data_IF_983749823416
#
_entry.id   IF_983749823416
#
_cell.length_a   1.000
_cell.length_b   1.000
_cell.length_c   1.000
_cell.angle_alpha   90.00
_cell.angle_beta   90.00
_cell.angle_gamma   90.00
#
_symmetry.space_group_name_H-M   'P 1'
#
loop_
_entity.id
_entity.type
_entity.pdbx_description
1 polymer ?
#
# COMPACT_ATOMS: atom_id res chain seq x y z
N UNK A 1 45.59 -27.18 74.63
CA UNK A 1 45.92 -27.61 72.96
C UNK A 1 44.03 -27.27 72.46
N UNK A 2 44.54 -25.96 71.80
CA UNK A 2 43.27 -25.02 71.33
C UNK A 2 42.77 -25.58 69.56
N UNK A 3 41.73 -26.18 69.30
CA UNK A 3 41.69 -26.01 67.70
C UNK A 3 40.67 -24.63 67.89
N UNK A 4 41.15 -23.84 67.19
CA UNK A 4 40.66 -22.35 67.24
C UNK A 4 41.02 -21.90 65.98
N UNK A 5 41.95 -21.56 65.18
CA UNK A 5 42.56 -20.52 64.32
C UNK A 5 41.98 -20.91 63.03
N UNK A 6 41.70 -22.49 62.77
CA UNK A 6 41.00 -22.56 61.19
C UNK A 6 39.69 -22.01 61.09
N UNK A 7 38.95 -22.30 62.06
CA UNK A 7 37.22 -21.47 61.63
C UNK A 7 37.09 -19.98 61.55
N UNK A 8 38.11 -19.17 61.72
CA UNK A 8 37.41 -17.79 61.21
C UNK A 8 37.94 -17.50 60.44
N UNK A 9 38.43 -18.21 59.67
CA UNK A 9 39.15 -17.51 58.17
C UNK A 9 38.26 -17.85 57.11
N UNK A 10 37.51 -19.14 57.37
CA UNK A 10 36.44 -20.19 56.64
C UNK A 10 35.45 -19.32 56.72
N UNK A 11 34.88 -19.12 58.22
CA UNK A 11 33.73 -17.61 58.00
C UNK A 11 33.79 -16.46 57.89
N UNK A 12 34.89 -15.79 57.24
CA UNK A 12 34.96 -14.69 56.78
C UNK A 12 35.38 -14.40 55.30
N UNK A 13 35.44 -15.77 54.61
CA UNK A 13 35.89 -15.91 53.75
C UNK A 13 34.12 -16.33 53.27
N UNK A 14 32.91 -17.04 54.40
CA UNK A 14 31.76 -17.34 54.12
C UNK A 14 31.00 -15.82 53.97
N UNK A 15 31.18 -15.42 55.25
CA UNK A 15 30.12 -13.89 55.06
C UNK A 15 30.30 -12.81 54.01
N UNK A 16 32.08 -13.26 53.41
CA UNK A 16 32.39 -12.25 52.20
C UNK A 16 31.54 -12.59 50.96
N UNK A 17 31.56 -14.17 50.95
CA UNK A 17 30.75 -14.67 49.85
C UNK A 17 29.29 -14.28 49.80
N UNK A 18 28.66 -14.27 50.98
CA UNK A 18 26.90 -13.72 51.10
C UNK A 18 26.90 -12.16 51.11
N UNK A 19 27.55 -10.94 51.00
CA UNK A 19 28.03 -9.84 50.65
C UNK A 19 27.80 -9.65 49.04
N UNK A 20 29.09 -10.72 48.54
CA UNK A 20 28.61 -10.93 47.25
C UNK A 20 27.45 -11.32 46.80
N UNK A 21 26.82 -12.21 46.71
CA UNK A 21 25.63 -12.55 46.48
C UNK A 21 24.30 -11.78 47.05
N UNK A 22 24.74 -10.97 47.83
CA UNK A 22 23.21 -10.13 48.37
C UNK A 22 23.62 -9.09 47.38
N UNK A 23 24.84 -8.40 47.11
CA UNK A 23 24.89 -7.09 46.11
C UNK A 23 24.78 -8.01 44.62
N UNK A 24 24.97 -9.42 44.00
CA UNK A 24 24.34 -9.55 42.96
C UNK A 24 22.93 -9.68 42.79
N UNK A 25 21.87 -10.04 44.00
CA UNK A 25 20.94 -10.08 44.20
C UNK A 25 20.20 -9.05 43.63
N UNK A 26 20.86 -7.63 44.91
CA UNK A 26 19.88 -6.31 44.28
C UNK A 26 19.88 -6.08 42.91
N UNK A 27 21.47 -5.84 42.17
CA UNK A 27 21.82 -5.82 40.73
C UNK A 27 20.25 -6.82 40.16
N UNK A 28 20.47 -7.90 40.39
CA UNK A 28 19.04 -8.52 39.73
C UNK A 28 17.97 -8.05 39.85
N UNK A 29 17.56 -7.85 40.84
CA UNK A 29 16.51 -6.74 41.61
C UNK A 29 16.35 -5.73 40.64
N UNK A 30 17.11 -4.81 40.09
CA UNK A 30 17.27 -3.27 39.79
C UNK A 30 16.86 -3.70 37.83
N UNK A 31 17.71 -4.70 37.42
CA UNK A 31 17.55 -5.10 35.80
C UNK A 31 15.65 -5.93 35.88
N UNK A 32 15.41 -6.80 36.95
CA UNK A 32 13.75 -6.73 36.70
C UNK A 32 13.45 -5.57 36.76
N UNK A 33 13.46 -4.87 37.09
CA UNK A 33 12.55 -3.84 37.18
C UNK A 33 12.58 -2.68 36.03
N UNK A 34 13.86 -2.79 35.24
CA UNK A 34 13.88 -2.03 34.14
C UNK A 34 13.23 -2.95 33.06
N UNK A 35 13.20 -4.38 32.97
CA UNK A 35 12.83 -4.88 31.97
C UNK A 35 11.23 -4.97 32.15
N UNK A 36 10.44 -5.09 33.82
CA UNK A 36 9.27 -4.96 33.83
C UNK A 36 8.50 -3.94 33.33
N UNK A 37 9.32 -2.47 33.01
CA UNK A 37 9.25 -0.86 32.80
C UNK A 37 9.36 -1.07 31.38
N UNK A 38 10.25 -1.54 31.26
CA UNK A 38 9.83 -1.75 29.07
C UNK A 38 8.97 -2.76 28.79
N UNK A 39 8.78 -3.83 29.63
CA UNK A 39 7.78 -4.67 28.87
C UNK A 39 6.72 -3.84 28.93
N UNK A 40 6.04 -3.10 30.15
CA UNK A 40 4.81 -2.48 30.17
C UNK A 40 4.62 -1.48 29.29
N UNK A 41 6.17 -0.34 29.24
CA UNK A 41 5.78 0.14 27.91
C UNK A 41 5.40 0.18 26.46
N UNK A 42 6.10 -1.19 25.94
CA UNK A 42 5.71 -1.93 25.05
C UNK A 42 4.59 -2.40 25.04
N UNK A 43 4.05 -2.58 25.65
CA UNK A 43 2.28 -3.49 25.65
C UNK A 43 1.40 -2.21 26.27
N UNK A 44 1.61 -1.34 26.53
CA UNK A 44 0.93 0.12 27.35
C UNK A 44 0.87 0.81 25.87
N UNK A 45 1.86 1.37 25.49
CA UNK A 45 1.99 2.46 24.56
C UNK A 45 2.36 1.98 22.93
N UNK A 46 4.02 0.92 22.77
CA UNK A 46 4.17 0.80 21.56
C UNK A 46 3.34 -0.55 20.80
N UNK A 47 2.88 -1.31 21.14
CA UNK A 47 1.57 -2.42 20.37
C UNK A 47 0.53 -1.55 20.29
N UNK A 48 -0.85 -0.61 20.99
CA UNK A 48 -1.62 0.16 20.39
C UNK A 48 -1.10 1.32 19.36
N UNK A 49 -0.04 1.93 19.66
CA UNK A 49 0.91 2.73 18.66
C UNK A 49 0.49 2.22 16.90
N UNK A 50 1.39 0.75 17.25
CA UNK A 50 1.81 0.62 16.19
C UNK A 50 0.14 -0.40 15.23
N UNK A 51 -0.45 -0.71 16.45
CA UNK A 51 -2.07 -1.35 15.41
C UNK A 51 -2.44 0.30 15.37
N UNK A 52 -2.68 1.16 15.74
CA UNK A 52 -3.07 2.33 15.32
C UNK A 52 -2.70 2.99 13.94
N UNK A 53 -1.26 2.70 13.70
CA UNK A 53 -0.95 2.75 12.68
C UNK A 53 -1.21 1.96 11.15
N UNK A 54 -1.36 0.90 11.82
CA UNK A 54 -1.54 -0.26 10.71
C UNK A 54 -2.67 -0.24 10.40
N UNK A 55 -3.56 0.19 10.98
CA UNK A 55 -5.03 0.99 10.67
C UNK A 55 -5.70 1.89 9.65
N UNK A 56 -4.34 2.64 10.13
CA UNK A 56 -4.44 3.88 9.17
C UNK A 56 -4.12 3.81 7.82
N UNK A 57 -2.96 2.34 7.53
CA UNK A 57 -2.40 1.91 6.42
C UNK A 57 -3.87 1.42 6.17
N UNK A 58 -4.59 0.61 6.45
CA UNK A 58 -5.60 0.04 5.73
C UNK A 58 -6.19 0.83 4.66
N UNK A 59 -6.50 2.46 5.76
CA UNK A 59 -7.67 3.36 5.28
C UNK A 59 -6.94 3.54 3.96
N UNK A 60 -5.09 3.84 3.75
CA UNK A 60 -4.25 4.25 2.53
C UNK A 60 -4.49 2.81 1.53
N UNK A 61 -4.59 1.57 1.79
CA UNK A 61 -4.86 0.69 0.56
C UNK A 61 -5.94 0.70 0.14
N UNK A 62 -6.98 0.94 0.84
CA UNK A 62 -8.41 0.48 0.79
C UNK A 62 -8.70 2.14 -0.64
N UNK A 63 -8.17 3.07 -0.67
CA UNK A 63 -7.96 4.42 -1.56
C UNK A 63 -7.32 3.85 -2.64
N UNK A 64 -6.08 3.07 -2.61
CA UNK A 64 -5.29 2.95 -3.61
C UNK A 64 -6.47 1.91 -4.88
N UNK A 65 -7.29 0.53 -3.70
CA UNK A 65 -7.87 -0.44 -4.54
C UNK A 65 -8.84 0.46 -5.20
N UNK A 66 -9.77 1.58 -4.62
CA UNK A 66 -10.52 1.86 -5.63
C UNK A 66 -10.19 2.79 -6.60
N UNK A 67 -8.95 3.36 -6.45
CA UNK A 67 -8.17 4.02 -7.65
C UNK A 67 -7.84 2.88 -8.81
N UNK A 68 -7.34 1.36 -8.34
CA UNK A 68 -7.15 1.00 -9.42
C UNK A 68 -8.66 0.52 -9.76
N UNK A 69 -9.50 0.22 -9.38
CA UNK A 69 -10.86 -0.12 -9.66
C UNK A 69 -11.30 1.07 -10.92
N UNK A 70 -11.32 2.22 -10.41
CA UNK A 70 -11.35 3.37 -11.53
C UNK A 70 -10.62 3.26 -12.63
N UNK A 71 -9.30 3.35 -12.43
CA UNK A 71 -8.26 3.08 -13.94
C UNK A 71 -8.42 1.93 -14.91
N UNK A 72 -8.82 0.81 -14.15
CA UNK A 72 -9.36 -0.45 -14.98
C UNK A 72 -10.57 -0.02 -15.71
N UNK A 73 -11.56 0.46 -14.84
CA UNK A 73 -12.79 1.12 -15.69
C UNK A 73 -13.27 1.94 -16.70
N UNK A 74 -12.06 3.29 -16.51
CA UNK A 74 -11.83 3.81 -17.66
C UNK A 74 -10.69 3.09 -18.50
N UNK A 75 -9.54 2.49 -18.64
CA UNK A 75 -9.25 1.54 -19.78
C UNK A 75 -10.68 0.65 -20.48
N UNK A 76 -11.43 0.10 -19.81
CA UNK A 76 -12.15 -0.26 -20.35
C UNK A 76 -13.24 0.55 -21.48
N UNK A 77 -13.76 1.69 -20.82
CA UNK A 77 -14.45 2.63 -21.66
C UNK A 77 -13.69 3.35 -22.54
N UNK A 78 -11.96 3.03 -22.33
CA UNK A 78 -11.44 3.60 -24.10
C UNK A 78 -11.20 2.79 -24.89
N UNK A 79 -10.90 1.06 -24.25
CA UNK A 79 -11.09 0.49 -25.27
C UNK A 79 -12.13 -0.14 -26.27
N UNK A 80 -13.42 0.51 -25.35
CA UNK A 80 -15.07 0.30 -26.41
C UNK A 80 -15.20 0.92 -27.16
N UNK A 81 -14.03 2.85 -26.81
CA UNK A 81 -14.70 3.76 -27.60
C UNK A 81 -13.43 3.35 -29.06
N UNK A 82 -12.36 2.91 -28.98
CA UNK A 82 -11.26 2.46 -30.04
C UNK A 82 -11.94 1.47 -30.55
N UNK A 83 -12.85 0.65 -30.07
CA UNK A 83 -13.03 -0.27 -30.88
C UNK A 83 -14.09 0.05 -32.23
N UNK A 84 -15.38 1.30 -31.13
CA UNK A 84 -16.08 2.08 -32.08
C UNK A 84 -15.67 2.40 -33.13
N UNK A 85 -14.79 3.36 -32.64
CA UNK A 85 -13.43 3.86 -34.23
C UNK A 85 -13.19 3.42 -35.04
N UNK A 86 -12.51 2.01 -34.89
CA UNK A 86 -12.32 0.90 -35.67
C UNK A 86 -13.13 0.89 -36.37
N UNK A 87 -14.53 0.29 -36.16
CA UNK A 87 -15.57 0.05 -37.07
C UNK A 87 -16.26 1.02 -37.60
N UNK A 88 -16.65 2.30 -37.10
CA UNK A 88 -17.05 3.07 -38.26
C UNK A 88 -15.59 3.40 -39.18
N UNK A 89 -14.44 3.67 -38.94
CA UNK A 89 -13.51 3.55 -39.91
C UNK A 89 -13.87 2.60 -41.34
N UNK A 90 -13.97 1.18 -40.74
CA UNK A 90 -14.19 0.72 -41.96
C UNK A 90 -15.11 0.46 -42.18
N UNK A 91 -16.53 0.68 -42.00
CA UNK A 91 -17.85 0.68 -42.30
C UNK A 91 -17.71 2.21 -43.48
N UNK A 92 -17.57 3.37 -42.50
CA UNK A 92 -17.37 4.51 -43.75
C UNK A 92 -15.94 4.22 -44.89
N UNK A 93 -15.51 3.12 -44.83
CA UNK A 93 -14.59 2.89 -45.95
C UNK A 93 -13.65 4.20 -45.78
N UNK A 94 -12.34 3.30 -45.32
CA UNK A 94 -11.05 3.99 -45.12
C UNK A 94 -10.94 5.46 -44.71
N UNK A 95 -11.14 6.28 -43.79
CA UNK A 95 -10.92 7.43 -43.57
C UNK A 95 -9.82 7.93 -43.75
N UNK A 96 -10.70 9.71 -44.88
CA UNK A 96 -9.59 9.98 -45.64
C UNK A 96 -8.10 10.58 -44.37
N UNK A 97 -7.11 10.13 -45.33
CA UNK A 97 -6.02 10.12 -44.86
C UNK A 97 -5.23 11.26 -43.83
N UNK A 98 -6.02 12.23 -44.00
CA UNK A 98 -6.06 13.84 -43.12
C UNK A 98 -5.76 12.87 -41.66
N UNK A 99 -6.54 12.47 -41.22
CA UNK A 99 -6.57 12.01 -39.84
C UNK A 99 -5.27 11.27 -39.43
N UNK A 100 -4.81 10.39 -40.10
CA UNK A 100 -3.83 9.52 -40.09
C UNK A 100 -2.57 10.79 -40.01
N UNK A 101 -2.52 11.93 -40.91
CA UNK A 101 -1.50 13.17 -41.11
C UNK A 101 -1.34 13.58 -39.70
N UNK A 102 -2.04 13.54 -38.67
CA UNK A 102 -2.22 14.33 -38.01
C UNK A 102 -1.24 13.64 -36.66
N UNK A 103 -1.42 12.42 -37.00
CA UNK A 103 -0.72 10.97 -35.97
C UNK A 103 0.77 11.00 -36.69
N UNK A 104 0.88 10.77 -37.96
CA UNK A 104 1.96 10.46 -38.69
C UNK A 104 3.26 11.69 -38.22
N UNK A 105 2.93 12.61 -37.36
CA UNK A 105 4.08 14.05 -36.66
C UNK A 105 5.24 12.77 -35.32
N UNK A 106 4.37 11.27 -35.82
CA UNK A 106 5.54 10.52 -34.80
C UNK A 106 5.78 9.14 -36.42
N UNK A 107 6.53 9.18 -36.30
CA UNK A 107 7.51 8.47 -37.67
C UNK A 107 7.24 7.72 -37.50
N UNK A 108 6.81 6.18 -38.88
CA UNK A 108 7.04 5.29 -39.22
C UNK A 108 6.39 5.09 -40.65
N UNK A 109 6.94 4.08 -41.41
CA UNK A 109 6.19 4.29 -42.89
C UNK A 109 5.45 3.54 -43.11
N UNK A 110 3.87 3.43 -43.24
CA UNK A 110 3.12 2.62 -43.82
C UNK A 110 3.19 2.06 -45.39
N UNK A 111 2.77 0.13 -45.91
CA UNK A 111 2.84 -0.16 -46.82
C UNK A 111 1.16 -0.78 -46.93
N UNK A 112 0.67 0.04 -47.98
CA UNK A 112 -0.92 -0.15 -48.75
C UNK A 112 -0.99 -1.90 -49.17
N UNK A 113 -1.85 -2.47 -49.04
CA UNK A 113 -3.18 -2.88 -50.47
C UNK A 113 -4.11 -3.20 -49.99
N UNK A 114 -5.32 -2.54 -51.12
CA UNK A 114 -6.65 -3.82 -51.39
C UNK A 114 -8.11 -3.08 -50.80
N UNK A 115 -8.87 -2.69 -51.62
CA UNK A 115 -10.32 -2.47 -51.24
C UNK A 115 -11.83 -3.04 -51.92
N UNK A 116 -12.30 -3.35 -51.78
CA UNK A 116 -13.83 -3.34 -51.33
C UNK A 116 -14.95 -3.86 -51.01
N UNK A 117 -15.62 -4.42 -50.17
CA UNK A 117 -17.20 -4.48 -49.89
C UNK A 117 -17.96 -5.19 -48.88
N UNK A 118 -18.52 -4.20 -48.14
CA UNK A 118 -19.89 -4.42 -48.58
C UNK A 118 -20.70 -3.67 -47.43
N UNK A 119 -22.15 -2.70 -48.33
CA UNK A 119 -22.97 -2.06 -47.18
C UNK A 119 -24.28 -2.86 -46.52
N UNK A 120 -23.36 -2.38 -45.04
CA UNK A 120 -24.40 -2.49 -43.89
C UNK A 120 -24.81 -1.17 -43.75
N UNK A 121 -26.47 -1.41 -42.98
CA UNK A 121 -27.24 -0.75 -42.38
C UNK A 121 -26.35 0.30 -41.51
N UNK A 122 -26.65 1.54 -41.99
CA UNK A 122 -26.23 2.81 -40.91
C UNK A 122 -27.41 2.36 -40.01
N UNK A 123 -26.92 1.75 -38.67
CA UNK A 123 -27.86 1.76 -36.99
C UNK A 123 -27.21 3.30 -36.67
N UNK A 124 -28.06 4.01 -36.22
CA UNK A 124 -27.97 4.95 -35.72
C UNK A 124 -26.45 4.62 -34.22
N UNK A 125 -25.85 6.24 -34.64
CA UNK A 125 -24.86 6.37 -33.32
C UNK A 125 -25.46 6.26 -32.56
N UNK A 126 -24.86 5.34 -31.40
CA UNK A 126 -25.47 5.59 -30.10
C UNK A 126 -24.17 6.15 -29.37
N UNK A 127 -23.68 7.16 -28.67
CA UNK A 127 -22.87 7.55 -28.17
C UNK A 127 -22.44 6.62 -26.90
N UNK A 128 -21.12 6.09 -26.89
CA UNK A 128 -20.77 5.51 -25.38
C UNK A 128 -21.31 6.23 -24.20
N UNK A 129 -21.70 5.43 -23.10
CA UNK A 129 -21.78 6.08 -22.06
C UNK A 129 -20.28 6.13 -21.28
N UNK A 130 -20.26 7.26 -20.86
CA UNK A 130 -19.48 8.02 -20.54
C UNK A 130 -18.95 7.75 -18.68
N UNK A 131 -17.86 7.40 -17.86
CA UNK A 131 -17.95 7.19 -16.71
C UNK A 131 -18.06 8.83 -16.08
N UNK A 132 -18.58 8.78 -15.03
CA UNK A 132 -18.23 9.65 -13.93
C UNK A 132 -17.92 9.65 -12.88
N UNK A 133 -16.43 10.56 -12.74
CA UNK A 133 -15.39 10.39 -11.43
C UNK A 133 -16.38 10.27 -10.23
N UNK A 134 -17.44 11.32 -10.17
CA UNK A 134 -18.00 11.43 -9.22
C UNK A 134 -18.88 9.83 -8.38
N UNK A 135 -19.17 9.42 -9.28
CA UNK A 135 -19.67 7.61 -8.83
C UNK A 135 -18.52 7.11 -8.15
N UNK A 136 -17.40 7.10 -8.35
CA UNK A 136 -16.04 6.20 -8.03
C UNK A 136 -15.07 7.42 -6.98
N UNK A 137 -14.99 8.25 -6.69
CA UNK A 137 -14.77 9.63 -5.64
C UNK A 137 -15.74 10.42 -5.25
N UNK A 138 -16.96 9.69 -4.12
CA UNK A 138 -17.83 10.94 -4.05
C UNK A 138 -16.67 11.68 -2.86
N UNK A 139 -17.09 13.37 -3.48
CA UNK A 139 -15.81 14.31 -2.73
C UNK A 139 -15.54 13.79 -1.21
N UNK A 140 -14.88 14.02 -0.82
CA UNK A 140 -14.85 13.93 0.92
C UNK A 140 -15.42 15.29 1.51
N UNK A 141 -16.34 15.57 1.27
CA UNK A 141 -16.79 16.19 2.58
C UNK A 141 -16.88 16.23 3.74
N UNK A 142 -15.63 16.43 4.09
CA UNK A 142 -14.69 16.37 5.54
C UNK A 142 -14.69 17.98 5.24
N UNK A 143 -15.76 18.55 5.36
CA UNK A 143 -14.98 20.09 5.95
C UNK A 143 -14.53 19.71 7.27
N UNK A 144 -13.64 21.11 7.82
CA UNK A 144 -13.22 20.72 9.17
C UNK A 144 -14.10 21.66 9.58
N UNK A 145 -14.54 20.82 10.72
CA UNK A 145 -15.49 21.21 11.70
C UNK A 145 -14.56 22.31 12.34
N UNK A 146 -14.28 23.52 12.46
CA UNK A 146 -13.69 24.62 12.30
C UNK A 146 -14.58 24.74 14.58
#
# INVERSE_FOLDING_TARGET
LLPGAGARPEIEALDASLEDLLTRVDEFVGMLDMLRGDSSHVVGEGVPLIYAKATEMRRVYSKIDRLEAFVGMVSASVARLEEQVARAEAELGTFPSTFRKLLHTINVPSFFHKAPSSRSQLTGYEPPVVFRTEDHFPCCSERPQV
#
